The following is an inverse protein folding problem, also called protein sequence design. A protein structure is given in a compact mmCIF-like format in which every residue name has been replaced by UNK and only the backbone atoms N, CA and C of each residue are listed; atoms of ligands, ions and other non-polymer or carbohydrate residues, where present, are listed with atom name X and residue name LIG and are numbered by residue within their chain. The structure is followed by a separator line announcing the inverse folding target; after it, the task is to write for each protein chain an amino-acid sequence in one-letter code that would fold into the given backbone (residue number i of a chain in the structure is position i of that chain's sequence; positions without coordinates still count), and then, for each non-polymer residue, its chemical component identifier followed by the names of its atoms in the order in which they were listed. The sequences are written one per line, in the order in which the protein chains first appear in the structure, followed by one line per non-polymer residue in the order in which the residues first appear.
data_IF_718577822481
#
_entry.id   IF_718577822481
#
_cell.length_a   1.000
_cell.length_b   1.000
_cell.length_c   1.000
_cell.angle_alpha   90.00
_cell.angle_beta   90.00
_cell.angle_gamma   90.00
#
_symmetry.space_group_name_H-M   'P 1'
#
loop_
_entity.id
_entity.type
_entity.pdbx_description
1 polymer ?
#
# COMPACT_ATOMS: atom_id res chain seq x y z
N UNK A 1 22.60 -7.80 12.16
CA UNK A 1 23.11 -7.17 13.46
C UNK A 1 22.40 -8.33 14.52
N UNK A 2 21.04 -8.14 14.28
CA UNK A 2 20.17 -9.08 15.24
C UNK A 2 20.48 -10.42 15.81
N UNK A 3 21.28 -11.39 14.31
CA UNK A 3 21.70 -12.60 14.89
C UNK A 3 22.64 -12.54 15.21
N UNK A 4 24.08 -11.17 14.46
CA UNK A 4 25.23 -11.64 14.92
C UNK A 4 25.22 -11.41 16.55
N UNK A 5 24.08 -10.28 16.71
CA UNK A 5 24.20 -9.87 18.70
C UNK A 5 23.69 -11.39 19.03
N UNK A 6 22.47 -11.58 18.92
CA UNK A 6 22.06 -12.90 19.56
C UNK A 6 23.37 -14.28 19.13
N UNK A 7 24.39 -14.31 18.52
CA UNK A 7 25.45 -15.35 18.33
C UNK A 7 26.80 -14.74 19.46
N UNK A 8 26.62 -13.05 19.48
CA UNK A 8 27.92 -13.12 20.48
C UNK A 8 27.33 -13.12 21.60
N UNK A 9 26.17 -12.83 22.31
CA UNK A 9 26.18 -12.91 23.69
C UNK A 9 25.11 -14.22 23.77
N UNK A 10 24.21 -15.33 23.17
CA UNK A 10 23.91 -16.50 24.11
C UNK A 10 24.31 -17.16 22.97
N UNK A 11 24.90 -17.60 21.85
CA UNK A 11 25.30 -18.71 21.17
C UNK A 11 24.83 -19.00 19.58
N UNK A 12 25.55 -19.64 18.97
CA UNK A 12 24.86 -19.95 17.54
C UNK A 12 23.70 -20.26 16.97
N UNK A 13 23.49 -21.04 18.58
CA UNK A 13 21.89 -22.17 18.67
C UNK A 13 20.79 -21.11 18.12
N UNK A 14 20.79 -19.60 19.01
CA UNK A 14 20.00 -19.00 19.22
C UNK A 14 19.80 -18.05 17.73
N UNK A 15 20.89 -18.09 17.14
CA UNK A 15 20.67 -17.21 16.17
C UNK A 15 20.17 -18.06 14.62
N UNK A 16 20.68 -19.19 14.78
CA UNK A 16 19.72 -20.24 13.84
C UNK A 16 18.46 -19.99 13.98
N UNK A 17 17.89 -20.54 14.80
CA UNK A 17 15.99 -20.51 15.41
C UNK A 17 15.69 -18.87 14.97
N UNK A 18 15.65 -17.78 15.08
CA UNK A 18 16.13 -16.76 14.58
C UNK A 18 15.45 -16.40 13.31
N UNK A 19 16.67 -16.83 12.68
CA UNK A 19 17.05 -17.54 11.54
C UNK A 19 15.75 -18.26 10.66
N UNK A 20 15.19 -19.29 11.26
CA UNK A 20 14.29 -20.17 10.81
C UNK A 20 12.39 -19.45 11.26
N UNK A 21 12.18 -18.36 11.90
CA UNK A 21 11.50 -17.73 12.88
C UNK A 21 11.42 -16.73 11.43
N UNK A 22 12.13 -15.92 11.08
CA UNK A 22 11.88 -15.07 9.99
C UNK A 22 11.56 -15.78 8.67
N UNK A 23 12.37 -16.55 8.23
CA UNK A 23 11.93 -17.73 7.32
C UNK A 23 11.14 -17.99 6.86
N UNK A 24 10.31 -18.74 8.27
CA UNK A 24 8.81 -18.44 8.39
C UNK A 24 7.84 -17.84 8.25
N UNK A 25 7.91 -16.85 8.88
CA UNK A 25 6.92 -15.64 8.69
C UNK A 25 7.31 -14.60 7.70
N UNK A 26 8.35 -14.56 6.80
CA UNK A 26 8.54 -13.98 5.52
C UNK A 26 7.75 -14.86 4.65
N UNK A 27 7.47 -16.33 4.41
CA UNK A 27 7.11 -17.02 3.77
C UNK A 27 5.77 -16.99 3.76
N UNK A 28 4.87 -16.79 5.54
CA UNK A 28 4.02 -16.82 5.52
C UNK A 28 3.02 -15.37 5.33
N UNK A 29 3.79 -14.41 5.16
CA UNK A 29 3.55 -12.78 4.93
C UNK A 29 3.47 -13.05 3.32
N UNK A 30 4.55 -13.59 2.93
CA UNK A 30 4.46 -13.84 1.02
C UNK A 30 2.96 -14.27 0.69
N UNK A 31 3.04 -15.52 0.98
CA UNK A 31 1.53 -16.24 0.54
C UNK A 31 0.17 -15.33 0.88
N UNK A 32 0.32 -14.62 2.01
CA UNK A 32 -1.18 -13.27 2.78
C UNK A 32 -0.84 -12.76 1.81
N UNK A 33 0.18 -11.91 1.06
CA UNK A 33 0.25 -11.10 0.58
C UNK A 33 -0.46 -11.33 -1.17
N UNK A 34 -0.27 -12.76 -1.31
CA UNK A 34 -0.68 -12.80 -2.75
C UNK A 34 -1.92 -13.30 -2.84
N UNK A 35 -2.44 -14.33 -1.60
CA UNK A 35 -3.91 -13.80 -2.11
C UNK A 35 -5.37 -12.76 -1.47
N UNK A 36 -4.38 -12.12 -0.80
CA UNK A 36 -5.24 -10.38 -0.58
C UNK A 36 -5.05 -10.19 -1.84
N UNK A 37 -3.74 -9.69 -2.41
CA UNK A 37 -4.23 -9.45 -3.83
C UNK A 37 -5.01 -9.93 -5.45
N UNK A 38 -4.62 -11.30 -5.21
CA UNK A 38 -5.73 -11.69 -5.51
C UNK A 38 -7.06 -11.22 -5.31
N UNK A 39 -7.53 -11.11 -4.27
CA UNK A 39 -8.98 -11.22 -4.21
C UNK A 39 -9.53 -9.71 -4.14
N UNK A 40 -8.47 -8.46 -4.44
CA UNK A 40 -8.41 -6.91 -4.50
C UNK A 40 -8.50 -7.07 -5.81
N UNK A 41 -7.57 -7.80 -7.04
CA UNK A 41 -8.12 -7.78 -8.38
C UNK A 41 -9.22 -8.40 -8.84
N UNK A 42 -9.62 -9.55 -8.26
CA UNK A 42 -10.62 -10.15 -8.28
C UNK A 42 -12.14 -9.46 -8.19
N UNK A 43 -12.27 -8.16 -6.64
CA UNK A 43 -12.92 -7.31 -6.74
C UNK A 43 -13.53 -6.14 -7.58
N UNK A 44 -12.08 -6.04 -7.77
CA UNK A 44 -12.21 -4.50 -9.09
C UNK A 44 -12.56 -5.15 -10.42
N UNK A 45 -12.21 -6.54 -10.47
CA UNK A 45 -12.85 -6.72 -11.85
C UNK A 45 -14.16 -6.83 -11.76
N UNK A 46 -15.01 -7.27 -10.96
CA UNK A 46 -16.42 -7.54 -10.61
C UNK A 46 -16.66 -6.38 -10.53
N UNK A 47 -16.58 -5.26 -9.68
CA UNK A 47 -16.44 -4.22 -9.70
C UNK A 47 -16.71 -3.43 -11.24
N UNK A 48 -15.45 -4.03 -12.20
CA UNK A 48 -15.53 -3.34 -13.77
C UNK A 48 -14.47 -2.71 -13.53
N UNK A 49 -14.07 -1.78 -12.58
CA UNK A 49 -12.83 -1.31 -12.66
C UNK A 49 -12.13 -1.83 -13.52
N UNK A 50 -11.51 -3.33 -13.39
CA UNK A 50 -10.48 -4.21 -14.25
C UNK A 50 -11.42 -5.09 -15.47
N UNK A 51 -10.74 -5.12 -16.18
CA UNK A 51 -11.47 -6.12 -17.09
C UNK A 51 -12.48 -7.50 -16.31
N UNK A 52 -12.82 -7.41 -17.68
CA UNK A 52 -14.21 -8.78 -16.78
C UNK A 52 -13.19 -9.69 -16.47
N UNK A 53 -12.46 -10.44 -17.34
CA UNK A 53 -11.47 -11.86 -17.37
C UNK A 53 -11.04 -11.68 -15.85
N UNK A 54 -10.68 -10.64 -15.12
CA UNK A 54 -10.46 -10.58 -13.84
C UNK A 54 -11.38 -10.86 -12.64
N UNK A 55 -12.44 -11.19 -13.33
CA UNK A 55 -13.55 -11.43 -12.17
C UNK A 55 -14.36 -12.90 -12.23
N UNK A 56 -13.07 -13.89 -13.37
CA UNK A 56 -13.68 -15.04 -13.23
C UNK A 56 -12.95 -15.87 -12.19
N UNK A 57 -13.69 -17.00 -11.73
CA UNK A 57 -13.15 -18.12 -10.67
C UNK A 57 -13.15 -19.14 -11.13
N UNK A 58 -11.92 -20.42 -10.35
CA UNK A 58 -12.47 -21.33 -10.94
C UNK A 58 -13.31 -22.25 -10.30
N UNK A 59 -13.57 -23.53 -11.16
CA UNK A 59 -14.27 -24.33 -10.25
C UNK A 59 -14.22 -24.83 -8.83
N UNK A 60 -13.05 -24.38 -8.15
CA UNK A 60 -12.80 -24.94 -6.33
C UNK A 60 -12.98 -22.99 -6.01
N UNK A 61 -13.80 -22.07 -6.61
CA UNK A 61 -14.08 -20.50 -6.11
C UNK A 61 -13.11 -20.35 -5.70
N UNK A 62 -11.77 -20.38 -6.10
CA UNK A 62 -10.67 -19.16 -6.06
C UNK A 62 -10.54 -18.33 -7.83
N UNK A 63 -10.01 -17.35 -7.45
CA UNK A 63 -9.42 -16.36 -8.69
C UNK A 63 -8.49 -16.77 -9.60
N UNK A 64 -8.17 -17.75 -10.00
CA UNK A 64 -6.93 -17.60 -10.76
C UNK A 64 -6.73 -17.15 -11.85
N UNK A 65 -6.68 -16.18 -12.24
CA UNK A 65 -6.47 -15.46 -13.72
C UNK A 65 -5.80 -14.37 -12.29
N UNK A 66 -6.76 -13.46 -11.49
CA UNK A 66 -5.87 -12.85 -10.65
C UNK A 66 -4.72 -13.19 -9.75
N UNK A 67 -4.33 -14.29 -9.28
CA UNK A 67 -3.31 -15.58 -8.94
C UNK A 67 -2.17 -15.13 -9.80
N UNK A 68 -2.51 -15.74 -11.42
CA UNK A 68 -1.42 -15.82 -11.92
C UNK A 68 -0.72 -14.77 -12.31
N UNK A 69 -1.51 -13.58 -12.59
CA UNK A 69 -1.75 -12.09 -12.86
C UNK A 69 -0.35 -11.36 -11.78
N UNK A 70 -0.74 -11.56 -10.59
CA UNK A 70 -0.43 -11.15 -9.45
C UNK A 70 0.93 -11.85 -9.30
N UNK A 71 1.41 -13.17 -9.77
CA UNK A 71 2.47 -14.05 -9.80
C UNK A 71 3.68 -13.51 -10.84
N UNK A 72 2.80 -13.45 -11.83
CA UNK A 72 4.01 -12.86 -13.15
C UNK A 72 4.33 -11.61 -13.08
N UNK A 73 3.49 -11.01 -12.21
CA UNK A 73 3.87 -9.59 -12.46
C UNK A 73 5.03 -9.28 -11.35
N UNK A 74 5.14 -10.12 -9.86
CA UNK A 74 5.92 -9.88 -8.91
C UNK A 74 7.19 -10.69 -9.49
N UNK A 75 7.59 -12.14 -10.16
CA UNK A 75 8.29 -12.36 -11.39
C UNK A 75 8.82 -11.23 -12.36
N UNK A 76 8.14 -10.64 -12.89
CA UNK A 76 8.66 -9.47 -13.71
C UNK A 76 9.17 -8.11 -12.50
N UNK A 77 8.92 -8.24 -11.64
CA UNK A 77 9.63 -6.90 -10.72
C UNK A 77 10.75 -7.38 -11.07
N UNK A 78 10.81 -8.65 -9.98
CA UNK A 78 12.39 -9.48 -9.49
C UNK A 78 13.21 -9.31 -10.74
N UNK A 79 12.65 -9.99 -12.23
CA UNK A 79 13.30 -9.85 -13.35
C UNK A 79 14.24 -8.43 -13.97
N UNK A 80 13.30 -7.39 -13.75
CA UNK A 80 13.84 -6.10 -14.30
C UNK A 80 14.76 -5.71 -13.10
N UNK A 81 14.50 -6.02 -11.83
CA UNK A 81 15.82 -5.36 -10.62
C UNK A 81 16.90 -6.45 -10.78
N UNK A 82 17.18 -7.66 -11.56
CA UNK A 82 18.25 -8.72 -11.39
C UNK A 82 18.57 -7.63 -12.55
N UNK A 83 18.15 -7.48 -13.91
CA UNK A 83 18.87 -7.02 -14.96
C UNK A 83 19.15 -5.79 -14.83
N UNK A 84 18.97 -4.86 -14.31
CA UNK A 84 19.49 -3.82 -14.27
C UNK A 84 20.67 -3.72 -13.05
N UNK A 85 20.68 -4.95 -12.71
CA UNK A 85 22.00 -4.82 -11.25
C UNK A 85 21.70 -3.94 -9.80
N UNK A 86 20.38 -3.70 -10.04
CA UNK A 86 19.88 -3.13 -9.04
C UNK A 86 19.84 -3.74 -7.30
N UNK A 87 20.54 -3.23 -6.76
CA UNK A 87 20.42 -4.26 -5.25
C UNK A 87 18.94 -4.44 -4.77
N UNK A 88 18.82 -5.08 -4.64
CA UNK A 88 17.08 -5.40 -4.16
C UNK A 88 16.62 -4.82 -2.60
N UNK A 89 17.72 -5.29 -2.04
CA UNK A 89 17.36 -4.76 -0.61
C UNK A 89 17.09 -3.02 -0.73
N UNK A 90 18.20 -1.99 -0.94
CA UNK A 90 18.63 -0.62 -1.20
C UNK A 90 17.51 -0.23 -1.91
N UNK A 91 17.28 -0.46 -2.88
CA UNK A 91 16.34 -0.24 -4.09
C UNK A 91 14.60 -0.93 -3.70
N UNK A 92 14.56 -2.22 -4.47
CA UNK A 92 12.83 -2.61 -4.03
C UNK A 92 12.36 -2.32 -3.05
N UNK A 93 13.61 -2.96 -1.60
CA UNK A 93 12.24 -3.09 -0.76
C UNK A 93 12.06 -1.51 -0.07
N UNK A 94 13.14 -1.14 0.03
CA UNK A 94 12.37 0.44 0.22
C UNK A 94 12.10 1.37 -0.41
N UNK A 95 11.93 1.57 -2.14
CA UNK A 95 10.95 1.83 -3.13
C UNK A 95 9.30 0.85 -2.26
N UNK A 96 8.77 -0.12 -2.67
CA UNK A 96 7.96 -0.69 -2.28
C UNK A 96 7.44 -0.40 -0.60
N UNK A 97 8.43 -0.25 0.19
CA UNK A 97 7.91 0.24 1.71
C UNK A 97 7.59 1.40 1.78
N UNK A 98 8.42 2.34 0.95
CA UNK A 98 7.98 3.54 1.10
C UNK A 98 6.57 3.93 0.19
N UNK A 99 6.69 3.75 -1.04
CA UNK A 99 4.87 3.44 -1.58
C UNK A 99 4.19 3.00 -1.12
N UNK A 100 4.20 1.64 -0.27
CA UNK A 100 2.70 1.09 0.92
C UNK A 100 2.69 2.01 2.02
N UNK A 101 3.69 2.77 2.60
CA UNK A 101 3.20 3.72 3.88
C UNK A 101 2.57 4.77 3.01
N UNK A 102 3.10 4.99 2.06
CA UNK A 102 2.37 6.25 1.43
C UNK A 102 1.03 6.31 0.95
N UNK A 103 0.38 4.63 0.23
CA UNK A 103 -0.53 4.59 -0.55
C UNK A 103 -1.36 4.27 0.96
N UNK A 104 -1.45 3.59 2.22
CA UNK A 104 -2.28 2.89 3.22
C UNK A 104 -2.15 4.46 4.14
N UNK A 105 -1.18 5.53 4.58
CA UNK A 105 -1.84 6.69 5.11
C UNK A 105 -2.62 7.59 4.26
N UNK A 106 -2.71 7.38 2.72
CA UNK A 106 -3.58 8.50 2.03
C UNK A 106 -5.15 7.52 1.94
N UNK A 107 -5.01 6.39 2.05
CA UNK A 107 -6.54 5.63 2.67
C UNK A 107 -7.13 5.62 3.70
N UNK A 108 -6.03 5.91 4.52
CA UNK A 108 -6.43 6.46 6.55
C UNK A 108 -6.80 8.01 6.38
N UNK A 109 -6.73 8.81 5.43
CA UNK A 109 -6.76 10.06 5.30
C UNK A 109 -7.90 10.18 4.75
N UNK A 110 -8.52 9.44 3.65
CA UNK A 110 -10.08 9.59 3.12
C UNK A 110 -10.49 8.87 3.85
N UNK A 111 -10.46 7.71 4.54
CA UNK A 111 -11.39 6.89 5.70
C UNK A 111 -11.87 8.31 6.54
N UNK A 112 -11.11 9.06 7.34
CA UNK A 112 -10.72 9.83 8.63
C UNK A 112 -12.05 11.18 7.33
N UNK A 113 -11.84 11.35 6.64
CA UNK A 113 -12.69 12.21 6.27
C UNK A 113 -14.11 11.54 5.08
N UNK A 114 -14.19 10.50 5.17
CA UNK A 114 -15.63 9.61 5.13
C UNK A 114 -16.10 9.55 5.85
N UNK A 115 -15.46 9.17 7.29
CA UNK A 115 -16.02 9.52 8.75
C UNK A 115 -16.70 10.39 8.77
N UNK A 116 -15.99 11.84 9.26
CA UNK A 116 -16.54 13.04 9.18
C UNK A 116 -17.90 13.23 8.13
N UNK A 117 -18.12 13.29 7.20
CA UNK A 117 -19.06 13.32 5.93
C UNK A 117 -20.25 12.57 6.59
N UNK A 118 -19.30 10.87 6.30
CA UNK A 118 -20.97 10.19 6.95
C UNK A 118 -21.50 10.86 8.52
N UNK A 119 -20.85 11.15 9.84
CA UNK A 119 -21.34 11.23 10.34
C UNK A 119 -21.97 12.88 10.43
N UNK A 120 -21.29 13.84 9.12
CA UNK A 120 -22.37 15.15 8.99
C UNK A 120 -23.52 14.57 8.63
N UNK A 121 -24.12 13.73 8.06
CA UNK A 121 -26.01 13.15 7.77
C UNK A 121 -26.29 12.48 7.95
N UNK A 122 -25.69 11.42 9.15
CA UNK A 122 -26.28 10.89 10.05
C UNK A 122 -26.30 10.59 11.38
N UNK A 123 -26.08 11.97 12.30
CA UNK A 123 -25.98 12.31 13.60
C UNK A 123 -27.13 11.59 14.06
N UNK A 124 -27.31 10.35 14.77
CA UNK A 124 -27.76 9.74 16.06
C UNK A 124 -27.43 9.98 17.12
N UNK A 125 -26.97 10.73 17.49
CA UNK A 125 -27.17 11.08 19.36
C UNK A 125 -25.23 10.86 19.56
N UNK A 126 -24.76 10.78 18.65
CA UNK A 126 -23.35 10.76 18.95
C UNK A 126 -22.37 12.09 19.35
N UNK A 127 -21.99 12.06 20.36
CA UNK A 127 -21.27 13.68 20.69
C UNK A 127 -19.84 13.78 20.13
N UNK A 128 -19.94 15.40 19.81
CA UNK A 128 -19.28 16.29 18.82
C UNK A 128 -17.53 15.92 18.82
N UNK A 129 -16.94 15.14 20.32
CA UNK A 129 -15.38 14.08 20.04
C UNK A 129 -15.37 13.46 18.98
N UNK A 130 -16.18 12.16 19.40
CA UNK A 130 -15.74 11.01 18.33
C UNK A 130 -16.46 11.43 16.91
N UNK A 131 -17.83 12.26 17.14
CA UNK A 131 -18.32 12.93 14.90
C UNK A 131 -16.97 13.27 14.66
N UNK A 132 -16.46 14.61 15.14
CA UNK A 132 -15.55 15.53 14.77
C UNK A 132 -14.16 15.23 15.01
N UNK A 133 -13.99 15.73 16.35
CA UNK A 133 -12.82 16.01 17.01
C UNK A 133 -11.52 15.30 16.43
N UNK A 134 -11.93 13.52 17.18
CA UNK A 134 -10.94 12.67 17.40
C UNK A 134 -10.65 12.27 15.69
N UNK A 135 -11.78 12.28 14.59
CA UNK A 135 -11.40 12.37 13.47
C UNK A 135 -10.61 13.49 12.47
N UNK A 136 -10.90 14.59 12.60
CA UNK A 136 -9.87 15.49 12.26
C UNK A 136 -8.91 15.94 12.96
N UNK A 137 -8.38 15.25 14.26
CA UNK A 137 -7.20 15.07 14.99
C UNK A 137 -6.39 13.93 14.15
N UNK A 138 -6.74 13.03 13.90
CA UNK A 138 -6.04 11.57 13.17
C UNK A 138 -6.14 11.90 11.34
N UNK A 139 -6.75 13.09 10.70
CA UNK A 139 -7.07 13.72 9.66
C UNK A 139 -5.61 14.38 9.58
N UNK A 140 -5.06 15.32 10.65
CA UNK A 140 -4.51 16.06 10.86
C UNK A 140 -2.97 15.70 10.82
N UNK A 141 -3.33 14.83 11.87
CA UNK A 141 -1.76 13.91 12.59
C UNK A 141 -1.11 13.30 10.95
N UNK A 142 -1.87 12.33 10.36
CA UNK A 142 -1.73 11.55 9.16
C UNK A 142 -1.48 12.45 7.88
N UNK A 143 -2.25 13.45 7.91
CA UNK A 143 -1.55 14.26 7.00
C UNK A 143 -0.75 15.28 7.10
N UNK A 144 0.00 15.23 7.88
CA UNK A 144 1.39 15.81 8.75
C UNK A 144 2.43 14.93 8.42
N UNK A 145 2.22 13.40 9.16
CA UNK A 145 3.03 12.66 8.61
C UNK A 145 3.42 12.16 7.42
N UNK A 146 2.29 12.19 6.51
CA UNK A 146 2.82 12.10 5.11
C UNK A 146 2.90 13.37 4.25
N UNK A 147 3.12 14.88 4.65
CA UNK A 147 3.67 15.76 4.52
C UNK A 147 5.32 15.28 4.73
N UNK A 148 5.63 15.01 5.75
CA UNK A 148 6.56 14.43 6.42
C UNK A 148 7.42 13.54 5.35
N UNK A 149 6.94 12.33 5.10
CA UNK A 149 7.70 11.46 4.88
C UNK A 149 7.90 11.64 3.35
N UNK A 150 6.77 12.19 2.83
CA UNK A 150 7.58 12.47 1.26
C UNK A 150 8.29 13.87 1.34
N UNK A 151 8.11 14.80 2.39
CA UNK A 151 9.48 15.74 2.16
C UNK A 151 10.67 14.93 2.27
N UNK A 152 10.95 13.35 2.89
CA UNK A 152 12.11 13.31 3.36
C UNK A 152 12.11 11.90 2.31
N UNK A 153 11.41 11.32 1.26
CA UNK A 153 11.58 10.09 0.92
C UNK A 153 12.76 9.63 0.33
N UNK A 154 13.42 10.92 -0.41
CA UNK A 154 14.61 10.67 -0.99
C UNK A 154 15.17 10.27 -0.45
N UNK A 155 15.71 10.20 1.15
CA UNK A 155 16.46 9.59 2.18
C UNK A 155 16.05 8.02 2.32
N UNK A 156 14.81 8.04 2.54
CA UNK A 156 14.45 6.78 2.64
C UNK A 156 14.38 5.69 1.60
N UNK A 157 14.00 6.32 0.18
CA UNK A 157 14.56 5.43 -1.00
C UNK A 157 16.27 5.58 -1.76
N UNK A 158 17.14 6.26 -0.92
CA UNK A 158 18.39 6.27 -1.74
C UNK A 158 18.23 7.13 -3.37
N UNK A 159 17.14 8.09 -3.06
CA UNK A 159 16.33 8.14 -4.51
C UNK A 159 17.05 9.92 -4.94
N UNK A 160 17.90 10.41 -3.94
CA UNK A 160 18.29 11.82 -4.36
C UNK A 160 18.52 12.04 -5.30
N UNK A 161 18.54 13.38 -5.23
CA UNK A 161 19.05 14.90 -6.99
C UNK A 161 20.38 14.29 -6.91
N UNK A 162 20.96 14.81 -7.88
CA UNK A 162 22.60 15.19 -8.04
C UNK A 162 22.97 16.29 -7.24
N UNK A 163 24.13 15.97 -6.69
CA UNK A 163 24.81 17.56 -6.12
C UNK A 163 24.26 17.98 -4.71
N UNK A 164 23.19 16.77 -4.26
CA UNK A 164 21.96 17.88 -3.31
C UNK A 164 22.46 17.30 -2.22
N UNK A 165 22.62 17.39 -0.58
CA UNK A 165 22.63 16.76 0.81
C UNK A 165 21.41 16.84 0.93
N UNK A 166 20.73 15.80 0.59
CA UNK A 166 19.33 14.91 1.35
C UNK A 166 18.99 15.85 2.62
N UNK A 167 19.78 15.08 3.44
CA UNK A 167 19.25 16.06 5.18
C UNK A 167 19.49 17.25 5.21
N UNK A 168 19.50 17.87 4.50
CA UNK A 168 19.23 19.48 4.79
C UNK A 168 18.18 19.93 3.79
N UNK A 169 17.99 19.11 2.49
CA UNK A 169 16.86 20.16 1.83
C UNK A 169 16.22 19.15 1.89
N UNK A 170 14.53 19.26 1.91
CA UNK A 170 13.49 18.53 1.48
C UNK A 170 12.82 18.53 0.11
N UNK A 171 12.16 17.83 -0.18
CA UNK A 171 12.13 17.53 -2.15
C UNK A 171 13.03 17.37 -2.51
N UNK A 172 14.23 17.06 -2.56
CA UNK A 172 15.61 16.93 -3.13
C UNK A 172 15.68 15.92 -3.94
N UNK A 173 14.51 15.35 -4.97
CA UNK A 173 14.40 13.87 -5.32
C UNK A 173 14.95 13.86 -6.50
N UNK A 174 15.41 12.60 -7.31
CA UNK A 174 15.67 12.46 -8.35
C UNK A 174 14.42 11.78 -9.09
N UNK A 175 14.19 12.11 -10.47
CA UNK A 175 13.17 11.71 -11.13
C UNK A 175 12.09 10.46 -10.85
N UNK A 176 13.13 9.40 -10.43
CA UNK A 176 12.73 8.14 -10.04
C UNK A 176 11.94 8.12 -8.85
N UNK A 177 12.14 8.82 -7.89
CA UNK A 177 11.98 9.28 -6.50
C UNK A 177 10.48 9.69 -6.69
N UNK A 178 10.64 10.97 -7.73
CA UNK A 178 8.85 11.54 -7.63
C UNK A 178 8.17 10.65 -8.36
N UNK A 179 8.31 9.71 -9.29
CA UNK A 179 7.52 8.92 -9.89
C UNK A 179 6.72 7.79 -9.37
N UNK A 180 7.52 7.54 -8.11
CA UNK A 180 7.21 6.47 -6.94
C UNK A 180 6.45 6.83 -6.55
N UNK A 181 6.73 8.21 -5.54
CA UNK A 181 5.97 8.77 -5.30
C UNK A 181 4.46 9.09 -5.28
N UNK A 182 4.39 9.81 -6.63
CA UNK A 182 2.94 10.30 -7.57
C UNK A 182 2.46 8.66 -7.56
N UNK A 183 2.81 7.67 -7.67
CA UNK A 183 2.05 6.24 -8.30
C UNK A 183 0.26 6.66 -7.25
N UNK A 184 1.02 6.62 -5.68
CA UNK A 184 -0.49 6.93 -4.85
C UNK A 184 -1.83 7.72 -5.73
N UNK A 185 -0.91 8.84 -5.48
CA UNK A 185 -2.37 9.83 -6.23
C UNK A 185 -2.87 9.86 -7.25
N UNK A 186 -1.56 9.07 -8.35
CA UNK A 186 -2.37 8.73 -9.86
C UNK A 186 -3.32 7.74 -9.08
N UNK A 187 -3.02 6.85 -8.99
CA UNK A 187 -3.80 5.81 -8.51
C UNK A 187 -5.01 6.23 -7.83
N UNK A 188 -5.10 7.07 -7.16
CA UNK A 188 -6.74 7.91 -6.37
C UNK A 188 -6.93 8.48 -7.35
N UNK A 189 -6.38 9.46 -8.34
CA UNK A 189 -7.01 9.98 -9.28
C UNK A 189 -8.15 9.18 -10.17
N UNK A 190 -7.15 8.70 -10.75
CA UNK A 190 -7.70 7.50 -11.98
C UNK A 190 -8.91 6.53 -11.35
N UNK A 191 -8.97 6.19 -9.87
CA UNK A 191 -9.49 5.83 -8.90
C UNK A 191 -11.34 6.37 -9.39
N UNK A 192 -10.95 7.75 -8.65
CA UNK A 192 -11.44 8.80 -8.65
C UNK A 192 -12.87 9.10 -9.98
N UNK A 193 -11.87 9.63 -10.82
CA UNK A 193 -12.42 9.69 -12.34
C UNK A 193 -13.17 8.33 -13.33
N UNK A 194 -12.78 7.34 -12.60
CA UNK A 194 -13.47 5.69 -13.02
C UNK A 194 -14.92 6.02 -12.25
N UNK A 195 -14.87 6.26 -10.97
CA UNK A 195 -15.83 6.10 -10.09
C UNK A 195 -16.97 7.60 -10.74
N UNK A 196 -16.46 8.90 -11.07
CA UNK A 196 -17.27 9.44 -11.95
C UNK A 196 -17.93 9.31 -12.92
N UNK A 197 -17.28 8.45 -13.68
CA UNK A 197 -17.94 8.40 -14.81
C UNK A 197 -18.97 7.25 -14.96
N UNK A 198 -18.21 6.36 -13.75
CA UNK A 198 -19.75 5.37 -13.47
C UNK A 198 -21.30 5.90 -12.66
N UNK A 199 -22.18 5.95 -13.55
CA UNK A 199 -23.42 6.24 -12.62
C UNK A 199 -23.32 5.11 -11.88
N UNK A 200 -23.85 5.01 -10.63
CA UNK A 200 -24.21 4.08 -9.49
C UNK A 200 -25.60 3.54 -10.34
N UNK A 201 -25.91 2.61 -10.59
CA UNK A 201 -27.34 2.47 -10.78
C UNK A 201 -27.55 2.17 -8.97
N UNK A 202 -28.54 3.58 -9.64
CA UNK A 202 -29.68 3.83 -7.89
C UNK A 202 -30.24 2.86 -7.87
N UNK A 203 -30.71 1.82 -8.63
CA UNK A 203 -31.58 0.38 -8.66
C UNK A 203 -30.72 -0.60 -7.81
N UNK A 204 -29.25 -1.15 -7.93
CA UNK A 204 -28.89 -1.86 -7.14
C UNK A 204 -28.22 -1.84 -5.82
N UNK A 205 -28.39 -0.40 -5.25
CA UNK A 205 -28.16 0.48 -3.63
C UNK A 205 -29.27 0.09 -3.46
N UNK A 206 -30.94 -0.03 -4.37
CA UNK A 206 -31.96 0.00 -3.18
C UNK A 206 -32.50 -1.60 -3.15
N UNK A 207 -31.93 -1.91 -3.72
CA UNK A 207 -32.77 -3.66 -3.53
C UNK A 207 -31.11 -4.70 -2.59
N UNK A 208 -30.50 -3.93 -2.43
CA UNK A 208 -29.68 -4.28 -1.27
C UNK A 208 -30.03 -4.04 0.11
N UNK A 209 -31.07 -2.98 0.52
CA UNK A 209 -31.99 -2.48 1.41
C UNK A 209 -33.26 -2.77 1.94
N UNK A 210 -33.40 -3.29 0.16
CA UNK A 210 -34.84 -3.68 0.78
C UNK A 210 -35.19 -5.38 0.78
#
# INVERSE_FOLDING_TARGET
VLITVANQSVGTWLGTLIGWLILTSLFAATVAFQNSASRYLFALGRGGVLPKSMAKVNGRGAPQNASIITTALSVLVILYFQLNGLDPILNLFYWMSGLAVIAIVLVEILVSVAVIVFFSKHAEGEGVFTRLIAPLLGLVGLAFGLYLLMSRFALLAGTTAADVDPTVTPWAQSMTGTVIMAIPFVALVVGYLIGLARKENDEAVKDLVS
#
